data_IF_552345538821
#
_entry.id   IF_552345538821
#
_cell.length_a   1.000
_cell.length_b   1.000
_cell.length_c   1.000
_cell.angle_alpha   90.00
_cell.angle_beta   90.00
_cell.angle_gamma   90.00
#
_symmetry.space_group_name_H-M   'P 1'
#
loop_
_entity.id
_entity.type
_entity.pdbx_description
1 polymer ?
#
# COMPACT_ATOMS: atom_id res chain seq x y z
N UNK A 1 13.08 -26.73 6.25
CA UNK A 1 13.39 -25.36 5.30
C UNK A 1 13.42 -24.13 6.03
N UNK A 2 14.51 -23.43 5.60
CA UNK A 2 15.05 -22.18 6.74
C UNK A 2 14.06 -21.61 6.69
N UNK A 3 13.83 -20.90 8.25
CA UNK A 3 13.23 -19.64 8.45
C UNK A 3 14.09 -18.59 8.22
N UNK A 4 14.01 -17.77 7.13
CA UNK A 4 15.23 -16.14 6.86
C UNK A 4 15.16 -15.49 5.47
N UNK A 5 14.25 -15.53 4.61
CA UNK A 5 14.56 -14.75 3.56
C UNK A 5 12.88 -14.21 3.48
N UNK A 6 13.01 -12.72 3.37
CA UNK A 6 12.33 -12.00 2.93
C UNK A 6 11.95 -11.66 1.77
N UNK A 7 11.07 -12.36 0.86
CA UNK A 7 11.16 -12.27 -0.15
C UNK A 7 10.62 -10.73 -0.90
N UNK A 8 10.54 -10.04 -0.14
CA UNK A 8 9.90 -8.72 -0.73
C UNK A 8 11.22 -7.43 0.19
N UNK A 9 11.58 -6.80 -0.42
CA UNK A 9 12.50 -5.25 0.39
C UNK A 9 11.77 -5.06 1.24
N UNK A 10 10.58 -4.25 1.21
CA UNK A 10 9.63 -3.47 1.80
C UNK A 10 8.29 -4.06 2.06
N UNK A 11 7.53 -4.42 3.31
CA UNK A 11 6.38 -4.79 3.39
C UNK A 11 4.96 -3.92 3.03
N UNK A 12 5.61 -3.65 1.76
CA UNK A 12 4.66 -2.53 0.92
C UNK A 12 4.20 -3.07 -0.77
N UNK A 13 3.18 -2.26 -1.02
CA UNK A 13 2.78 -2.57 -2.67
C UNK A 13 2.58 -1.34 -3.23
N UNK A 14 2.41 -0.68 -4.21
CA UNK A 14 2.45 0.03 -5.03
C UNK A 14 1.38 -0.08 -6.37
N UNK A 15 0.39 0.81 -6.34
CA UNK A 15 -0.51 0.21 -7.80
C UNK A 15 -0.43 1.85 -8.41
N UNK A 16 -0.33 1.31 -9.85
CA UNK A 16 -0.27 2.31 -10.88
C UNK A 16 -1.61 2.02 -11.62
N UNK A 17 -2.80 3.32 -11.90
CA UNK A 17 -3.79 2.85 -12.48
C UNK A 17 -3.66 3.93 -13.78
N UNK A 18 -3.26 3.58 -15.42
CA UNK A 18 -2.99 3.80 -16.13
C UNK A 18 -4.33 4.61 -16.84
N UNK A 19 -3.88 5.86 -16.72
CA UNK A 19 -5.57 6.90 -17.69
C UNK A 19 -5.52 7.14 -19.26
N UNK A 20 -6.18 5.82 -19.60
CA UNK A 20 -6.01 6.19 -20.95
C UNK A 20 -7.26 5.36 -21.67
N UNK A 21 -8.35 5.88 -20.78
CA UNK A 21 -9.84 5.66 -21.74
C UNK A 21 -10.12 4.38 -21.84
N UNK A 22 -11.60 3.93 -22.51
CA UNK A 22 -11.54 2.77 -22.79
C UNK A 22 -10.51 2.49 -23.91
N UNK A 23 -9.88 1.31 -23.80
CA UNK A 23 -9.00 0.61 -24.88
C UNK A 23 -8.77 -0.64 -24.40
N UNK A 24 -8.94 -1.72 -25.85
CA UNK A 24 -8.68 -2.90 -26.22
C UNK A 24 -7.16 -3.09 -26.18
N UNK A 25 -6.83 -4.25 -25.34
CA UNK A 25 -5.35 -5.16 -25.75
C UNK A 25 -4.45 -4.50 -25.35
N UNK A 26 -5.02 -3.15 -24.32
CA UNK A 26 -3.39 -2.04 -23.86
C UNK A 26 -3.13 -2.19 -22.30
N UNK A 27 -2.09 -2.61 -21.43
CA UNK A 27 -2.48 -2.69 -19.97
C UNK A 27 -3.03 -1.61 -19.08
N UNK A 28 -3.82 -1.98 -18.53
CA UNK A 28 -4.47 -0.91 -17.53
C UNK A 28 -3.80 -0.42 -16.24
N UNK A 29 -2.11 -1.09 -15.44
CA UNK A 29 -1.49 -0.25 -15.09
C UNK A 29 -0.74 -1.45 -14.40
N UNK A 30 0.03 -1.10 -13.67
CA UNK A 30 1.00 -2.17 -12.74
C UNK A 30 0.89 -2.33 -11.52
N UNK A 31 1.11 -3.50 -10.61
CA UNK A 31 1.08 -3.44 -9.52
C UNK A 31 3.15 -3.79 -9.27
N UNK A 32 3.54 -2.71 -8.13
CA UNK A 32 4.57 -3.74 -7.60
C UNK A 32 4.42 -3.80 -6.06
N UNK A 33 5.55 -5.04 -5.90
CA UNK A 33 5.55 -5.53 -5.13
C UNK A 33 6.97 -5.25 -4.00
N UNK A 34 6.75 -4.99 -2.81
CA UNK A 34 8.16 -5.27 -2.43
C UNK A 34 9.08 -3.84 -2.31
N UNK A 35 8.24 -2.38 -3.15
CA UNK A 35 9.05 -0.91 -3.55
C UNK A 35 7.83 -0.11 -3.80
N UNK A 36 8.40 1.30 -3.98
CA UNK A 36 7.55 1.93 -4.79
C UNK A 36 7.89 2.17 -6.57
N UNK A 37 6.83 2.40 -7.01
CA UNK A 37 6.96 2.72 -8.43
C UNK A 37 7.22 3.76 -8.92
N UNK A 38 8.58 3.96 -8.98
CA UNK A 38 9.21 5.69 -8.98
C UNK A 38 9.36 5.50 -10.48
N UNK A 39 8.93 5.23 -11.31
CA UNK A 39 8.88 5.09 -13.05
C UNK A 39 7.56 5.80 -13.40
N UNK A 40 5.96 5.56 -12.74
CA UNK A 40 4.92 5.76 -13.38
C UNK A 40 4.18 6.43 -12.13
N UNK A 41 4.63 6.97 -10.46
CA UNK A 41 4.41 7.54 -9.41
C UNK A 41 5.47 8.64 -9.52
N UNK A 42 4.41 9.69 -9.52
CA UNK A 42 5.41 10.68 -9.08
C UNK A 42 6.36 11.32 -7.95
N UNK A 43 7.39 11.97 -7.77
CA UNK A 43 8.23 11.95 -6.72
C UNK A 43 7.61 12.42 -5.78
N UNK A 44 6.13 12.95 -5.17
CA UNK A 44 5.56 12.87 -3.79
C UNK A 44 4.57 11.79 -3.63
N UNK A 45 5.11 11.53 -2.95
CA UNK A 45 4.09 9.71 -2.15
C UNK A 45 3.75 10.48 -0.49
N UNK A 46 2.42 10.54 -0.68
CA UNK A 46 1.91 10.92 1.09
C UNK A 46 1.30 9.93 1.61
N UNK A 47 1.71 9.66 2.47
CA UNK A 47 1.15 8.49 3.65
C UNK A 47 0.47 9.03 4.86
N UNK A 48 -0.80 7.72 4.67
CA UNK A 48 -2.32 8.24 5.52
C UNK A 48 -2.31 7.11 6.11
N UNK A 49 -2.56 7.04 7.64
CA UNK A 49 -2.80 5.71 8.56
C UNK A 49 -4.80 5.27 8.27
N UNK A 50 -4.14 4.32 7.68
CA UNK A 50 -5.66 3.57 7.99
C UNK A 50 -6.50 3.66 9.26
N UNK A 51 -7.87 3.90 8.87
CA UNK A 51 -8.55 3.55 9.92
C UNK A 51 -9.06 2.23 10.44
N UNK A 52 -8.99 1.46 9.39
CA UNK A 52 -9.13 -0.23 9.69
C UNK A 52 -8.12 -0.71 9.31
N UNK A 53 -7.43 -2.19 9.74
CA UNK A 53 -6.60 -2.83 9.62
C UNK A 53 -7.17 -4.02 8.40
N UNK A 54 -8.89 -4.06 8.01
CA UNK A 54 -9.34 -4.88 7.02
C UNK A 54 -9.40 -4.13 5.99
N UNK A 55 -9.10 -3.20 6.23
CA UNK A 55 -9.86 -2.12 4.74
C UNK A 55 -8.28 -1.13 4.32
N UNK A 56 -8.19 -0.96 3.28
CA UNK A 56 -7.54 0.51 2.59
C UNK A 56 -8.20 1.59 2.62
N UNK A 57 -8.58 1.81 3.86
CA UNK A 57 -9.25 2.86 4.28
C UNK A 57 -8.48 3.76 5.34
N UNK A 58 -8.60 4.87 4.55
CA UNK A 58 -8.10 6.30 5.90
C UNK A 58 -9.19 7.35 5.86
N UNK A 59 -8.67 7.73 7.12
CA UNK A 59 -9.76 9.35 7.08
C UNK A 59 -9.28 11.16 6.40
N UNK A 60 -10.29 10.98 5.23
CA UNK A 60 -10.34 12.16 4.57
C UNK A 60 -10.03 13.56 5.31
N UNK A 61 -9.14 14.36 4.73
CA UNK A 61 -9.26 15.93 5.79
C UNK A 61 -9.29 16.57 5.35
N UNK A 62 -9.81 17.90 5.45
CA UNK A 62 -10.71 18.91 4.86
C UNK A 62 -9.86 19.07 3.55
N UNK A 63 -8.50 19.50 3.36
CA UNK A 63 -7.51 20.18 2.67
C UNK A 63 -7.18 18.90 1.76
N UNK A 64 -8.08 17.88 1.21
CA UNK A 64 -7.55 16.72 0.59
C UNK A 64 -8.18 17.35 -0.80
N UNK A 65 -6.96 17.28 -1.60
CA UNK A 65 -7.18 18.18 -2.99
C UNK A 65 -6.99 16.49 -3.90
N UNK A 66 -8.13 15.75 -4.62
CA UNK A 66 -8.12 14.37 -5.34
C UNK A 66 -7.28 15.46 -6.49
N UNK A 67 -5.98 15.88 -6.25
CA UNK A 67 -5.32 15.89 -7.14
C UNK A 67 -4.19 14.77 -7.74
N UNK A 68 -4.81 13.44 -8.27
CA UNK A 68 -3.52 12.37 -8.81
C UNK A 68 -3.10 11.53 -8.12
N UNK A 69 -3.13 10.59 -8.04
CA UNK A 69 -2.39 9.55 -7.03
C UNK A 69 -2.71 9.34 -5.91
N UNK A 70 -3.67 8.89 -5.22
CA UNK A 70 -3.59 8.33 -3.54
C UNK A 70 -2.76 7.12 -3.47
N UNK A 71 -1.62 7.02 -3.19
CA UNK A 71 -0.66 5.87 -3.13
C UNK A 71 -1.34 5.31 -1.96
N UNK A 72 -2.08 4.65 -1.11
CA UNK A 72 -2.91 3.73 -0.12
C UNK A 72 -1.38 2.59 0.16
N UNK A 73 -0.35 3.33 1.31
CA UNK A 73 0.49 2.25 2.10
C UNK A 73 0.39 1.32 2.87
N UNK A 74 0.33 0.23 3.00
CA UNK A 74 -0.33 -0.53 4.32
C UNK A 74 0.91 -0.36 5.43
N UNK A 75 0.45 0.30 6.20
CA UNK A 75 1.31 0.17 7.59
C UNK A 75 0.11 -0.72 8.24
N UNK A 76 0.32 -1.69 9.01
CA UNK A 76 1.21 -2.34 9.28
C UNK A 76 0.83 -3.33 9.69
N UNK A 77 2.14 -5.03 9.25
CA UNK A 77 1.17 -6.13 9.09
C UNK A 77 2.78 -6.49 10.49
N UNK A 78 3.12 -5.60 11.19
CA UNK A 78 4.25 -6.37 11.79
C UNK A 78 4.07 -5.79 13.10
N UNK A 79 2.96 -5.04 13.54
CA UNK A 79 2.48 -4.31 15.19
C UNK A 79 1.53 -4.78 15.46
N UNK A 80 0.61 -5.72 14.55
CA UNK A 80 -0.47 -6.69 14.86
C UNK A 80 0.27 -8.14 15.60
N UNK A 81 1.09 -8.68 14.64
CA UNK A 81 1.58 -10.01 15.14
C UNK A 81 2.27 -9.69 16.44
N UNK A 82 3.00 -8.63 16.88
CA UNK A 82 3.86 -8.75 18.08
C UNK A 82 2.71 -8.10 19.70
N UNK A 83 1.45 -8.12 18.63
CA UNK A 83 0.71 -8.14 20.04
C UNK A 83 -0.28 -9.19 20.73
N UNK A 84 -0.30 -10.38 19.53
CA UNK A 84 -1.24 -11.42 19.55
C UNK A 84 0.00 -12.41 20.24
N UNK A 85 1.21 -12.02 20.27
CA UNK A 85 2.01 -12.85 20.99
C UNK A 85 2.44 -12.62 22.24
N UNK A 86 1.66 -11.38 22.73
CA UNK A 86 1.49 -11.52 24.18
C UNK A 86 0.19 -10.47 25.29
N UNK A 87 -0.50 -11.53 25.35
CA UNK A 87 -2.02 -11.86 25.57
C UNK A 87 -3.24 -12.40 25.15
N UNK A 88 -3.41 -13.38 25.55
CA UNK A 88 -4.39 -13.77 26.93
C UNK A 88 -4.14 -15.01 27.16
N UNK A 89 -3.47 -15.06 28.77
CA UNK A 89 -4.18 -16.45 29.67
C UNK A 89 -5.15 -15.80 30.78
N UNK A 90 -6.46 -16.06 29.83
CA UNK A 90 -7.52 -16.37 30.99
C UNK A 90 -8.01 -18.31 30.74
#
# INVERSE_FOLDING_TARGET
>A
MDRGESLLDEPIFTVWLARRGPQDGVPGGQFTYGGLDTEHCGPIIAYEKLSSPTYFQFKVKENFIFTHLVTVLVTDWGDWSRKTDKKENF
#
